data_IF_760143938224
#
_entry.id   IF_760143938224
#
_cell.length_a   1.000
_cell.length_b   1.000
_cell.length_c   1.000
_cell.angle_alpha   90.00
_cell.angle_beta   90.00
_cell.angle_gamma   90.00
#
_symmetry.space_group_name_H-M   'P 1'
#
loop_
_entity.id
_entity.type
_entity.pdbx_description
1 polymer ?
#
# COMPACT_ATOMS: atom_id res chain seq x y z
N UNK A 1 -8.49 -6.82 15.53
CA UNK A 1 -7.25 -7.26 14.45
C UNK A 1 -6.71 -8.21 14.68
N UNK A 2 -6.05 -8.83 14.20
CA UNK A 2 -5.42 -9.80 14.45
C UNK A 2 -3.87 -9.28 15.47
N UNK A 3 -3.38 -9.47 16.17
CA UNK A 3 -2.01 -9.07 16.57
C UNK A 3 -0.97 -9.45 16.24
N UNK A 4 -0.09 -8.97 15.01
CA UNK A 4 0.90 -9.24 14.41
C UNK A 4 2.10 -8.89 15.26
N UNK A 5 3.36 -10.21 15.29
CA UNK A 5 4.81 -10.04 16.51
C UNK A 5 5.42 -9.51 15.28
N UNK A 6 5.13 -9.19 14.32
CA UNK A 6 6.04 -8.26 13.25
C UNK A 6 6.19 -7.72 11.83
N UNK A 7 6.58 -6.82 11.20
CA UNK A 7 5.99 -7.05 10.41
C UNK A 7 5.89 -7.65 8.96
N UNK A 8 6.96 -8.66 9.03
CA UNK A 8 6.74 -9.95 8.03
C UNK A 8 5.30 -10.65 8.37
N UNK A 9 5.18 -11.00 9.36
CA UNK A 9 3.48 -11.29 9.33
C UNK A 9 2.17 -10.63 8.73
N UNK A 10 2.51 -9.26 8.93
CA UNK A 10 1.54 -8.07 8.23
C UNK A 10 1.75 -8.41 6.48
N UNK A 11 2.73 -8.55 6.06
CA UNK A 11 3.17 -8.82 5.08
C UNK A 11 2.67 -10.21 4.25
N UNK A 12 2.73 -10.59 5.01
CA UNK A 12 2.54 -12.19 4.34
C UNK A 12 1.11 -12.56 4.66
N UNK A 13 0.35 -11.81 5.40
CA UNK A 13 -1.27 -12.51 5.20
C UNK A 13 -2.12 -11.60 3.89
N UNK A 14 -2.43 -12.98 3.66
CA UNK A 14 -3.57 -12.80 2.56
C UNK A 14 -4.72 -12.64 2.41
N UNK A 15 -5.43 -12.31 4.03
CA UNK A 15 -7.07 -11.88 4.04
C UNK A 15 -6.40 -10.05 4.24
N UNK A 16 -5.66 -9.54 4.79
CA UNK A 16 -5.29 -8.47 4.52
C UNK A 16 -4.96 -7.59 3.08
N UNK A 17 -4.01 -8.90 2.38
CA UNK A 17 -4.06 -8.58 0.90
C UNK A 17 -4.95 -8.33 -0.45
N UNK A 18 -6.15 -9.10 0.49
CA UNK A 18 -7.33 -9.23 -0.20
C UNK A 18 -8.39 -8.31 -0.28
N UNK A 19 -8.43 -7.73 1.02
CA UNK A 19 -9.09 -6.25 1.18
C UNK A 19 -7.89 -4.88 0.82
N UNK A 20 -7.02 -5.68 0.68
CA UNK A 20 -6.04 -4.35 0.42
C UNK A 20 -5.62 -3.97 -0.94
N UNK A 21 -5.86 -4.92 -1.95
CA UNK A 21 -6.28 -4.53 -3.28
C UNK A 21 -7.51 -3.83 -3.16
N UNK A 22 -9.05 -4.05 -2.60
CA UNK A 22 -9.87 -3.15 -2.92
C UNK A 22 -9.60 -1.46 -2.23
N UNK A 23 -9.14 -1.54 -1.27
CA UNK A 23 -8.58 -0.39 -0.09
C UNK A 23 -7.55 0.34 -1.28
N UNK A 24 -6.55 0.08 -2.12
CA UNK A 24 -5.52 1.11 -2.85
C UNK A 24 -6.10 0.99 -4.33
N UNK A 25 -6.94 0.43 -4.02
CA UNK A 25 -7.98 0.85 -5.95
C UNK A 25 -8.58 2.11 -5.36
N UNK A 26 -9.13 2.10 -4.08
CA UNK A 26 -10.34 3.17 -3.71
C UNK A 26 -9.20 4.52 -3.80
N UNK A 27 -8.03 4.69 -2.76
CA UNK A 27 -7.21 5.38 -2.46
C UNK A 27 -6.83 5.98 -3.55
N UNK A 28 -6.40 5.45 -4.45
CA UNK A 28 -5.90 5.46 -6.05
C UNK A 28 -6.73 6.54 -7.10
N UNK A 29 -8.13 5.75 -7.02
CA UNK A 29 -9.04 5.99 -7.95
C UNK A 29 -9.55 7.54 -6.89
N UNK A 30 -9.77 7.81 -5.91
CA UNK A 30 -9.97 9.16 -5.00
C UNK A 30 -8.62 10.11 -5.31
N UNK A 31 -7.49 9.49 -5.23
CA UNK A 31 -6.44 10.65 -5.67
C UNK A 31 -6.44 11.12 -6.96
N UNK A 32 -6.55 10.40 -8.29
CA UNK A 32 -7.04 11.00 -9.78
C UNK A 32 -7.95 11.75 -9.66
N UNK A 33 -9.33 10.89 -8.87
CA UNK A 33 -10.72 12.23 -9.28
C UNK A 33 -9.96 13.49 -8.76
N UNK A 34 -9.14 13.45 -7.12
CA UNK A 34 -8.91 15.01 -7.25
C UNK A 34 -8.07 15.70 -8.02
N UNK A 35 -7.12 15.05 -8.73
CA UNK A 35 -6.19 15.50 -9.60
C UNK A 35 -6.75 15.68 -10.74
N UNK A 36 -8.07 15.37 -11.36
CA UNK A 36 -8.41 16.21 -12.50
C UNK A 36 -10.25 16.50 -12.81
N UNK A 37 -10.38 16.55 -11.01
CA UNK A 37 -11.19 17.66 -10.94
C UNK A 37 -12.80 17.00 -11.12
N UNK A 38 -12.43 15.94 -11.15
CA UNK A 38 -14.14 14.52 -11.53
C UNK A 38 -14.02 13.54 -11.19
N UNK A 39 -15.34 12.70 -10.42
CA UNK A 39 -15.23 11.41 -10.21
C UNK A 39 -14.08 10.84 -11.42
N UNK A 40 -13.45 9.56 -11.09
CA UNK A 40 -12.97 8.76 -11.55
C UNK A 40 -12.30 7.74 -10.95
N UNK A 41 -12.58 6.59 -11.26
CA UNK A 41 -11.67 5.27 -11.02
C UNK A 41 -10.92 4.63 -12.21
N UNK A 42 -9.72 3.86 -11.22
CA UNK A 42 -8.66 3.18 -11.83
C UNK A 42 -8.28 2.32 -10.78
N UNK A 43 -7.77 1.10 -11.67
CA UNK A 43 -6.89 0.03 -10.98
C UNK A 43 -5.82 -0.17 -10.64
N UNK A 44 -4.58 -0.14 -10.14
CA UNK A 44 -3.65 -0.53 -9.61
C UNK A 44 -3.06 -1.14 -10.13
N UNK A 45 -2.08 -1.52 -11.42
CA UNK A 45 -1.60 -2.61 -11.63
C UNK A 45 -0.56 -3.56 -10.93
N UNK A 46 -0.95 -4.70 -10.04
CA UNK A 46 -0.09 -5.66 -9.59
C UNK A 46 1.84 -5.24 -9.79
N UNK A 47 1.93 -4.90 -11.24
CA UNK A 47 3.49 -4.54 -11.16
C UNK A 47 4.04 -3.07 -10.82
N UNK A 48 2.65 -2.30 -10.56
CA UNK A 48 3.40 -1.43 -10.29
C UNK A 48 3.59 -1.41 -8.95
N UNK A 49 2.62 -2.10 -8.08
CA UNK A 49 2.67 -2.30 -6.48
C UNK A 49 3.76 -3.14 -5.87
N UNK A 50 4.62 -4.06 -6.95
CA UNK A 50 5.36 -4.77 -6.80
C UNK A 50 6.77 -4.04 -6.83
N UNK A 51 6.96 -3.01 -8.07
CA UNK A 51 7.63 -2.27 -8.15
C UNK A 51 7.78 -0.96 -6.91
N UNK A 52 6.59 -0.63 -6.71
CA UNK A 52 6.91 0.63 -5.49
C UNK A 52 7.62 -0.39 -4.32
N UNK A 53 6.85 -1.38 -3.60
CA UNK A 53 7.50 -2.26 -2.54
C UNK A 53 9.07 -2.44 -2.60
N UNK A 54 9.51 -2.70 -4.11
CA UNK A 54 10.66 -2.94 -4.65
C UNK A 54 11.56 -1.85 -3.90
N UNK A 55 11.41 -0.78 -4.77
CA UNK A 55 11.87 0.33 -4.91
C UNK A 55 12.07 1.25 -3.28
N UNK A 56 10.56 1.04 -2.72
CA UNK A 56 10.90 1.64 -1.26
C UNK A 56 11.64 1.11 -0.07
N UNK A 57 12.40 -0.51 -0.55
CA UNK A 57 13.67 -1.11 0.09
C UNK A 57 12.89 -2.03 1.33
N UNK A 58 11.20 -1.77 1.21
CA UNK A 58 10.55 -2.77 2.10
C UNK A 58 11.06 -3.86 1.78
N UNK A 59 11.60 -4.86 0.79
CA UNK A 59 11.54 -5.69 0.21
C UNK A 59 12.73 -6.98 1.43
N UNK A 60 13.35 -5.84 2.37
CA UNK A 60 14.12 -6.79 3.54
C UNK A 60 13.44 -7.17 4.29
N UNK A 61 11.73 -7.16 4.33
CA UNK A 61 11.44 -7.38 5.78
C UNK A 61 10.78 -8.72 4.91
N UNK A 62 10.43 -8.65 3.77
CA UNK A 62 10.20 -10.53 3.10
C UNK A 62 11.28 -11.53 3.89
N UNK A 63 10.33 -13.28 3.63
CA UNK A 63 11.27 -14.38 3.03
C UNK A 63 11.98 -14.26 2.19
N UNK A 64 13.24 -14.93 2.29
CA UNK A 64 13.73 -15.14 0.95
C UNK A 64 13.40 -15.55 -0.64
N UNK A 65 12.34 -16.33 0.16
CA UNK A 65 11.97 -16.98 -1.53
C UNK A 65 10.47 -16.30 -1.50
N UNK A 66 10.83 -15.16 -2.88
CA UNK A 66 9.58 -14.13 -3.07
C UNK A 66 9.33 -13.75 -4.52
N UNK A 67 7.86 -14.04 -5.23
CA UNK A 67 7.78 -13.69 -6.50
C UNK A 67 7.06 -12.36 -6.36
N UNK A 68 6.98 -11.91 -7.62
CA UNK A 68 6.71 -10.39 -8.04
C UNK A 68 5.07 -10.05 -6.91
N UNK A 69 4.09 -11.50 -7.63
CA UNK A 69 2.71 -11.34 -7.07
C UNK A 69 2.30 -11.17 -5.46
N UNK A 70 3.51 -11.85 -4.93
CA UNK A 70 3.59 -11.32 -3.40
C UNK A 70 4.69 -10.50 -2.97
N UNK A 71 5.16 -9.38 -3.73
CA UNK A 71 5.40 -8.16 -2.99
C UNK A 71 4.22 -7.33 -3.35
N UNK A 72 3.54 -7.72 -4.62
CA UNK A 72 2.32 -6.60 -4.94
C UNK A 72 1.16 -6.78 -3.63
N UNK A 73 1.17 -8.27 -2.97
CA UNK A 73 -0.17 -8.39 -2.14
C UNK A 73 0.79 -7.89 -0.79
N UNK A 74 1.94 -8.12 -0.11
CA UNK A 74 2.69 -7.26 0.66
C UNK A 74 2.47 -5.93 0.66
N UNK A 75 2.42 -4.99 -0.27
CA UNK A 75 1.44 -3.55 -0.50
C UNK A 75 0.32 -3.47 -0.29
N UNK A 76 -0.44 -4.10 -0.70
CA UNK A 76 -1.81 -3.94 -0.55
C UNK A 76 -2.09 -4.42 1.09
N UNK A 77 -1.34 -5.37 1.48
CA UNK A 77 -1.68 -6.19 3.17
C UNK A 77 -0.99 -4.74 4.45
N UNK A 78 0.09 -4.06 3.81
CA UNK A 78 0.89 -3.22 4.38
C UNK A 78 -0.14 -1.92 4.62
N UNK A 79 -0.82 -1.69 2.98
CA UNK A 79 -1.26 -0.16 3.32
C UNK A 79 -2.80 -0.46 4.17
N UNK A 80 -3.33 -1.48 3.91
CA UNK A 80 -4.59 -1.68 4.58
C UNK A 80 -4.68 -1.57 5.99
N UNK A 81 -3.60 -2.31 6.46
CA UNK A 81 -2.93 -2.30 7.59
C UNK A 81 -2.92 -1.34 8.52
N UNK A 82 -2.02 -0.75 7.83
CA UNK A 82 -2.24 0.88 8.34
C UNK A 82 -3.39 1.62 8.56
N UNK A 83 -4.11 1.58 7.42
CA UNK A 83 -5.41 2.59 7.84
C UNK A 83 -6.55 1.96 8.87
N UNK A 84 -6.31 0.05 9.03
CA UNK A 84 -7.14 -0.55 9.85
C UNK A 84 -6.88 -0.39 11.26
N UNK A 85 -5.65 0.05 11.33
CA UNK A 85 -5.07 -0.01 12.53
C UNK A 85 -4.88 1.61 13.03
N UNK A 86 -5.06 3.00 12.19
CA UNK A 86 -5.28 4.14 12.66
C UNK A 86 -3.92 5.15 12.53
N UNK A 87 -2.52 3.97 11.86
CA UNK A 87 -1.59 4.66 10.98
C UNK A 87 -1.13 5.37 10.71
N UNK A 88 -2.67 5.21 9.64
CA UNK A 88 -2.37 6.62 8.38
C UNK A 88 -4.18 6.51 8.46
N UNK A 89 -4.45 7.77 7.89
CA UNK A 89 -6.18 8.01 7.88
C UNK A 89 -6.29 8.05 6.29
N UNK A 90 -7.71 7.75 5.39
CA UNK A 90 -7.67 7.63 4.47
C UNK A 90 -7.44 8.86 3.51
N UNK A 91 -7.59 10.69 4.41
CA UNK A 91 -7.36 11.55 3.73
C UNK A 91 -5.87 11.45 3.40
N UNK A 92 -5.32 11.29 4.51
CA UNK A 92 -3.43 10.94 3.92
C UNK A 92 -2.80 10.18 3.16
N UNK A 93 -3.67 8.86 3.01
CA UNK A 93 -2.95 8.57 2.06
C UNK A 93 -3.76 8.90 0.03
N UNK A 94 -5.03 9.16 0.38
CA UNK A 94 -5.35 9.78 -1.08
C UNK A 94 -4.24 11.08 -1.49
N UNK A 95 -3.93 12.34 -0.16
CA UNK A 95 -3.41 13.60 -0.54
C UNK A 95 -1.39 13.28 -0.92
N UNK A 96 -1.30 11.57 -0.23
CA UNK A 96 0.16 11.39 -0.82
C UNK A 96 0.08 10.90 -2.16
N UNK A 97 -0.92 9.92 -2.21
CA UNK A 97 -1.27 9.96 -4.01
C UNK A 97 -1.15 11.01 -4.91
N UNK A 98 -2.27 11.95 -4.24
CA UNK A 98 -2.47 12.87 -5.62
C UNK A 98 -1.37 14.43 -5.68
N UNK A 99 -0.56 13.84 -4.74
CA UNK A 99 0.43 14.84 -5.06
C UNK A 99 1.61 14.57 -5.95
N UNK A 100 1.85 13.16 -6.28
CA UNK A 100 2.95 11.88 -6.97
C UNK A 100 2.42 12.15 -8.66
N UNK A 101 3.57 12.68 -9.31
CA UNK A 101 3.03 12.06 -10.75
C UNK A 101 2.95 10.80 -11.16
N UNK A 102 4.13 10.61 -10.85
CA UNK A 102 4.76 8.54 -10.99
C UNK A 102 3.58 7.79 -9.68
N UNK A 103 2.81 7.17 -10.30
CA UNK A 103 2.43 6.12 -9.40
C UNK A 103 3.55 4.94 -8.45
N UNK A 104 4.68 4.83 -9.39
CA UNK A 104 5.45 4.16 -8.41
C UNK A 104 6.35 4.53 -6.97
N UNK A 105 6.54 5.87 -7.32
CA UNK A 105 6.78 7.02 -5.92
C UNK A 105 5.88 6.97 -5.22
N UNK A 106 4.98 7.41 -5.94
CA UNK A 106 3.39 7.99 -4.50
C UNK A 106 3.14 6.67 -3.83
N UNK A 107 2.81 5.23 -4.38
CA UNK A 107 2.80 4.03 -3.96
C UNK A 107 3.74 3.88 -3.16
N UNK A 108 5.59 3.68 -3.26
CA UNK A 108 6.44 3.66 -2.44
C UNK A 108 6.04 4.57 -1.02
N UNK A 109 6.22 5.66 -1.58
CA UNK A 109 5.55 7.27 -0.57
C UNK A 109 4.76 6.53 0.61
N UNK A 110 3.50 6.15 0.04
CA UNK A 110 2.52 5.68 1.27
C UNK A 110 2.57 4.18 2.12
N UNK A 111 3.25 3.27 1.45
CA UNK A 111 3.75 2.47 2.18
C UNK A 111 4.95 2.62 3.20
N UNK A 112 5.81 3.44 3.07
CA UNK A 112 6.54 4.03 3.89
C UNK A 112 6.25 4.79 4.81
N UNK A 113 5.24 5.55 4.77
CA UNK A 113 4.79 6.42 5.71
C UNK A 113 4.06 5.42 6.59
N UNK A 114 3.05 4.32 6.09
CA UNK A 114 2.63 3.71 7.01
C UNK A 114 3.72 2.43 7.63
N UNK A 115 4.97 2.27 7.30
CA UNK A 115 5.81 0.93 8.38
C UNK A 115 6.64 2.21 9.04
N UNK A 116 6.56 3.63 8.94
CA UNK A 116 7.15 4.59 9.75
C UNK A 116 6.51 4.80 10.89
N UNK A 117 4.52 4.62 11.11
CA UNK A 117 3.85 4.63 12.30
C UNK A 117 3.49 3.45 12.73
N UNK A 118 3.86 2.31 12.17
CA UNK A 118 4.05 1.11 12.69
C UNK A 118 5.03 0.55 13.78
N UNK A 119 4.48 0.44 14.90
CA UNK A 119 5.08 -0.10 16.18
C UNK A 119 4.18 -1.42 16.46
N UNK A 120 5.62 -2.30 17.10
CA UNK A 120 5.28 -4.17 17.16
C UNK A 120 5.79 -4.34 18.59
#
# INVERSE_FOLDING_TARGET
>A
MKNYADLAGVLTDKELASLGDAFINFVYSLALSERKHQPSGAKVRGRTLAEAFRKSGLRGYMPSRVTRHMLADAAEALAVYGWLCHHVTLKECVAILARHKDLVEGMGRLLLTVKENIRF
#
